data_IF_545294415236
#
_entry.id   IF_545294415236
#
_cell.length_a   1.000
_cell.length_b   1.000
_cell.length_c   1.000
_cell.angle_alpha   90.00
_cell.angle_beta   90.00
_cell.angle_gamma   90.00
#
_symmetry.space_group_name_H-M   'P 1'
#
loop_
_entity.id
_entity.type
_entity.pdbx_description
1 polymer ?
#
# COMPACT_ATOMS: atom_id res chain seq x y z
N UNK A 1 31.18 -12.96 -43.73
CA UNK A 1 30.77 -13.98 -42.46
C UNK A 1 29.74 -13.77 -42.40
N UNK A 2 28.85 -14.51 -41.36
CA UNK A 2 27.50 -14.42 -40.96
C UNK A 2 27.41 -13.43 -39.97
N UNK A 3 26.16 -12.53 -39.78
CA UNK A 3 26.21 -11.47 -39.01
C UNK A 3 26.56 -12.13 -37.35
N UNK A 4 27.33 -10.72 -36.94
CA UNK A 4 27.60 -10.96 -35.65
C UNK A 4 29.40 -11.69 -35.60
N UNK A 5 29.37 -11.90 -36.90
CA UNK A 5 31.10 -12.33 -36.56
C UNK A 5 31.91 -11.77 -37.81
N UNK A 6 33.26 -11.64 -37.19
CA UNK A 6 34.34 -10.93 -38.01
C UNK A 6 35.69 -12.10 -37.91
N UNK A 7 36.77 -11.76 -38.48
CA UNK A 7 38.02 -12.48 -38.77
C UNK A 7 37.87 -13.48 -40.20
N UNK A 8 39.39 -13.46 -40.45
CA UNK A 8 39.41 -14.02 -42.06
C UNK A 8 38.62 -15.51 -42.27
N UNK A 9 38.71 -16.10 -41.11
CA UNK A 9 37.24 -17.05 -41.31
C UNK A 9 36.18 -17.08 -40.45
N UNK A 10 35.73 -15.63 -40.08
CA UNK A 10 34.57 -15.02 -39.63
C UNK A 10 34.60 -16.45 -38.22
N UNK A 11 35.73 -16.73 -37.73
CA UNK A 11 35.77 -17.42 -35.95
C UNK A 11 36.17 -16.52 -34.95
N UNK A 12 35.77 -15.29 -35.29
CA UNK A 12 35.70 -13.80 -33.93
C UNK A 12 34.12 -13.59 -33.49
N UNK A 13 33.34 -13.47 -33.19
CA UNK A 13 32.17 -13.13 -32.64
C UNK A 13 32.43 -11.66 -31.89
N UNK A 14 31.66 -10.78 -32.52
CA UNK A 14 31.59 -9.56 -32.35
C UNK A 14 30.79 -9.16 -30.82
N UNK A 15 31.95 -8.52 -30.25
CA UNK A 15 30.65 -8.11 -29.13
C UNK A 15 29.96 -6.75 -28.89
N UNK A 16 29.03 -7.60 -28.83
CA UNK A 16 27.90 -5.86 -29.42
C UNK A 16 27.88 -5.21 -28.07
N UNK A 17 28.50 -5.73 -26.77
CA UNK A 17 28.35 -5.41 -25.35
C UNK A 17 29.03 -3.80 -25.63
N UNK A 18 30.24 -3.68 -26.17
CA UNK A 18 31.47 -3.12 -26.24
C UNK A 18 30.75 -1.50 -26.45
N UNK A 19 29.56 -1.31 -27.22
CA UNK A 19 28.61 -0.11 -27.77
C UNK A 19 28.12 0.40 -25.83
N UNK A 20 28.05 -0.48 -25.07
CA UNK A 20 27.44 0.62 -23.75
C UNK A 20 25.67 0.53 -23.97
N UNK A 21 25.03 -0.51 -24.83
CA UNK A 21 23.60 -0.19 -24.60
C UNK A 21 22.82 -0.21 -23.97
N UNK A 22 23.07 -0.87 -22.84
CA UNK A 22 22.33 -0.95 -21.35
C UNK A 22 22.45 -0.06 -20.49
N UNK A 23 21.15 0.58 -20.22
CA UNK A 23 20.94 2.15 -19.42
C UNK A 23 20.84 1.42 -17.98
N UNK A 24 21.22 2.83 -17.11
CA UNK A 24 20.87 2.48 -16.06
C UNK A 24 21.44 1.19 -14.92
N UNK A 25 22.80 1.02 -15.30
CA UNK A 25 23.37 0.06 -14.57
C UNK A 25 23.09 -1.21 -15.21
N UNK A 26 22.21 -1.59 -16.15
CA UNK A 26 21.73 -2.70 -16.49
C UNK A 26 22.88 -3.76 -16.91
N UNK A 27 22.88 -5.03 -16.99
CA UNK A 27 23.76 -6.05 -17.28
C UNK A 27 23.75 -6.34 -18.92
N UNK A 28 24.92 -6.14 -19.07
CA UNK A 28 24.72 -6.29 -20.83
C UNK A 28 25.51 -7.79 -20.87
N UNK A 29 24.51 -9.05 -22.16
CA UNK A 29 24.84 -9.59 -22.21
C UNK A 29 25.04 -10.29 -23.49
N UNK A 30 26.57 -10.23 -24.06
CA UNK A 30 26.46 -10.38 -25.86
C UNK A 30 26.23 -12.05 -25.86
N UNK A 31 25.04 -11.70 -27.38
CA UNK A 31 24.35 -12.95 -28.19
C UNK A 31 24.70 -12.61 -29.58
N UNK A 32 25.06 -13.83 -30.35
CA UNK A 32 24.99 -14.42 -31.41
C UNK A 32 24.12 -13.20 -32.40
N UNK A 33 24.71 -12.27 -32.62
CA UNK A 33 24.77 -10.85 -33.37
C UNK A 33 23.64 -9.71 -32.92
N UNK A 34 23.93 -9.77 -31.77
CA UNK A 34 22.94 -8.67 -30.42
C UNK A 34 23.42 -8.72 -29.36
N UNK A 35 22.77 -8.32 -28.25
CA UNK A 35 22.73 -8.18 -26.97
C UNK A 35 21.46 -8.09 -26.12
N UNK A 36 21.66 -8.75 -25.45
CA UNK A 36 20.20 -8.98 -24.13
C UNK A 36 20.82 -7.87 -22.91
N UNK A 37 19.84 -7.06 -22.55
CA UNK A 37 20.46 -6.25 -21.00
C UNK A 37 19.22 -6.83 -20.18
N UNK A 38 20.23 -7.07 -18.79
CA UNK A 38 19.18 -7.60 -17.58
C UNK A 38 19.08 -5.97 -16.77
N UNK A 39 17.62 -5.74 -16.96
CA UNK A 39 17.62 -4.50 -16.11
C UNK A 39 17.71 -4.42 -14.65
N UNK A 40 17.97 -3.80 -14.26
CA UNK A 40 17.57 -3.19 -12.48
C UNK A 40 16.31 -3.26 -12.63
N UNK A 41 15.97 -3.40 -11.05
CA UNK A 41 14.52 -3.17 -11.06
C UNK A 41 14.33 -1.45 -11.03
N UNK A 42 13.50 -1.21 -11.29
CA UNK A 42 12.45 -0.08 -11.45
C UNK A 42 12.45 0.44 -13.23
N UNK A 43 13.39 -0.19 -13.80
CA UNK A 43 13.18 -0.61 -15.21
C UNK A 43 12.92 -1.60 -16.58
N UNK A 44 13.14 -1.26 -17.69
CA UNK A 44 12.41 -2.12 -18.36
C UNK A 44 12.75 -1.71 -20.06
N UNK A 45 12.44 -2.56 -21.03
CA UNK A 45 12.52 -2.71 -22.15
C UNK A 45 13.82 -2.84 -22.91
N UNK A 46 14.24 -2.98 -23.87
CA UNK A 46 15.37 -3.77 -24.82
C UNK A 46 16.74 -3.26 -24.64
N UNK A 47 16.67 -1.70 -23.93
CA UNK A 47 17.85 -0.83 -23.57
C UNK A 47 18.03 -0.62 -22.27
N UNK A 48 16.78 -0.77 -21.09
CA UNK A 48 16.61 -0.50 -19.37
C UNK A 48 16.11 0.84 -19.70
N UNK A 49 15.73 1.25 -20.81
CA UNK A 49 15.65 3.34 -21.20
C UNK A 49 14.47 3.78 -20.40
N UNK A 50 13.54 2.47 -20.37
CA UNK A 50 12.47 2.86 -19.93
C UNK A 50 11.77 2.74 -18.05
N UNK A 51 11.76 4.02 -17.87
CA UNK A 51 11.47 3.38 -16.44
C UNK A 51 10.20 2.70 -16.03
N UNK A 52 10.19 1.44 -15.96
CA UNK A 52 9.21 0.68 -15.13
C UNK A 52 8.77 0.78 -13.61
N UNK A 53 8.50 1.93 -13.19
CA UNK A 53 8.13 2.43 -12.11
C UNK A 53 7.32 0.77 -11.36
N UNK A 54 8.16 0.62 -10.64
CA UNK A 54 7.94 -1.14 -10.07
C UNK A 54 6.37 -0.19 -8.79
N UNK A 55 5.87 -0.71 -9.35
CA UNK A 55 4.45 -0.82 -8.52
C UNK A 55 4.49 -2.37 -8.30
N UNK A 56 5.64 -2.96 -7.74
CA UNK A 56 6.18 -4.58 -7.62
C UNK A 56 6.36 -4.15 -6.37
N UNK A 57 5.87 -3.09 -6.02
CA UNK A 57 6.41 -2.90 -4.52
C UNK A 57 5.50 -3.44 -3.79
N UNK A 58 5.23 -5.11 -4.04
CA UNK A 58 4.64 -6.51 -3.22
C UNK A 58 5.28 -6.55 -1.48
N UNK A 59 5.86 -5.52 -1.12
CA UNK A 59 6.05 -5.62 0.58
C UNK A 59 5.47 -4.65 1.21
N UNK A 60 3.75 -4.19 0.77
CA UNK A 60 3.30 -3.54 1.62
C UNK A 60 2.14 -4.44 2.04
N UNK A 61 2.33 -5.58 2.26
CA UNK A 61 0.92 -6.36 2.56
C UNK A 61 1.01 -6.28 4.70
N UNK A 62 1.92 -6.03 5.49
CA UNK A 62 1.88 -5.79 6.55
C UNK A 62 1.47 -4.37 7.22
N UNK A 63 1.38 -3.13 6.24
CA UNK A 63 0.85 -2.12 6.75
C UNK A 63 -0.84 -1.94 6.86
N UNK A 64 -1.12 -2.57 5.85
CA UNK A 64 -2.66 -2.83 5.63
C UNK A 64 -3.82 -3.45 6.97
N UNK A 65 -3.15 -4.50 7.30
CA UNK A 65 -4.27 -5.09 8.46
C UNK A 65 -3.77 -4.22 9.45
N UNK A 66 -2.34 -3.48 9.71
CA UNK A 66 -2.37 -3.61 11.33
C UNK A 66 -2.86 -1.87 11.42
N UNK A 67 -3.16 -1.21 10.27
CA UNK A 67 -3.83 0.04 9.76
C UNK A 67 -5.47 -0.24 10.21
N UNK A 68 -5.93 -1.13 9.57
CA UNK A 68 -7.58 -1.89 9.78
C UNK A 68 -7.80 -2.15 11.11
N UNK A 69 -6.42 -3.11 11.66
CA UNK A 69 -6.91 -3.02 12.94
C UNK A 69 -6.84 -1.74 14.16
N UNK A 70 -6.46 -1.00 14.00
CA UNK A 70 -6.26 0.31 14.67
C UNK A 70 -7.31 1.06 14.42
N UNK A 71 -8.01 1.33 13.17
CA UNK A 71 -8.99 1.98 12.62
C UNK A 71 -9.88 1.33 13.49
N UNK A 72 -10.30 0.03 13.48
CA UNK A 72 -11.68 -0.81 14.02
C UNK A 72 -11.55 -0.66 15.66
N UNK A 73 -10.49 -0.91 16.32
CA UNK A 73 -10.09 -0.34 17.64
C UNK A 73 -10.71 0.92 17.96
N UNK A 74 -10.70 1.63 17.46
CA UNK A 74 -10.73 3.00 17.48
C UNK A 74 -11.72 3.25 17.10
N UNK A 75 -12.36 2.80 15.99
CA UNK A 75 -14.52 2.84 16.12
C UNK A 75 -14.99 2.31 17.23
N UNK A 76 -14.16 1.00 17.55
CA UNK A 76 -15.02 0.42 18.90
C UNK A 76 -15.02 1.47 20.12
N UNK A 77 -13.56 2.10 20.40
CA UNK A 77 -13.75 2.71 21.54
C UNK A 77 -14.76 3.83 21.29
N UNK A 78 -14.71 4.70 19.86
CA UNK A 78 -15.71 5.68 19.96
C UNK A 78 -17.02 5.06 20.36
N UNK A 79 -17.74 4.51 19.96
CA UNK A 79 -19.08 4.17 19.55
C UNK A 79 -19.14 3.54 21.07
N UNK A 80 -18.24 2.95 21.95
CA UNK A 80 -18.47 2.61 23.55
C UNK A 80 -18.37 3.58 24.12
N UNK A 81 -17.50 4.64 24.14
CA UNK A 81 -18.07 6.06 24.56
C UNK A 81 -19.13 6.56 24.39
N UNK A 82 -19.73 6.83 23.13
CA UNK A 82 -20.40 7.43 22.55
C UNK A 82 -22.13 6.31 23.03
N UNK A 83 -21.94 5.16 23.74
CA UNK A 83 -23.09 4.62 23.80
C UNK A 83 -23.04 4.30 25.66
N UNK A 84 -21.81 4.89 26.12
CA UNK A 84 -21.79 5.12 27.46
C UNK A 84 -22.40 6.52 28.32
N UNK A 85 -21.83 7.92 26.94
CA UNK A 85 -22.49 8.65 27.15
C UNK A 85 -23.71 8.89 27.09
N UNK A 86 -24.40 8.56 25.91
CA UNK A 86 -25.85 8.90 25.73
C UNK A 86 -26.61 7.71 26.88
N UNK A 87 -26.61 6.50 27.46
CA UNK A 87 -26.68 5.90 28.34
C UNK A 87 -27.01 7.06 29.34
N UNK A 88 -25.65 7.33 30.09
CA UNK A 88 -25.51 8.59 31.50
C UNK A 88 -26.35 9.76 30.72
N UNK A 89 -26.68 10.10 29.72
CA UNK A 89 -27.71 11.64 29.64
C UNK A 89 -28.89 10.88 29.72
N UNK A 90 -29.55 9.70 28.70
CA UNK A 90 -30.88 8.89 29.04
C UNK A 90 -31.16 8.58 30.54
N UNK A 91 -30.46 7.77 31.78
CA UNK A 91 -30.54 7.87 32.82
C UNK A 91 -30.72 9.02 33.52
N UNK A 92 -29.92 10.18 33.50
CA UNK A 92 -29.94 11.65 34.17
C UNK A 92 -31.15 12.11 33.36
N UNK A 93 -31.88 11.86 32.56
CA UNK A 93 -33.13 12.47 31.90
C UNK A 93 -34.17 11.74 33.09
N UNK A 94 -34.44 10.27 32.68
CA UNK A 94 -35.08 9.25 33.65
C UNK A 94 -35.15 9.61 35.02
N UNK A 95 -34.23 9.75 35.53
CA UNK A 95 -33.72 10.71 37.15
C UNK A 95 -34.87 11.88 37.47
N UNK A 96 -34.17 12.83 36.63
CA UNK A 96 -35.28 14.21 36.56
C UNK A 96 -36.75 13.80 36.32
N UNK A 97 -37.36 13.07 35.18
CA UNK A 97 -38.34 12.91 34.69
C UNK A 97 -39.25 12.16 36.43
N UNK A 98 -38.33 11.61 36.85
CA UNK A 98 -38.88 10.58 37.93
C UNK A 98 -39.14 11.57 39.60
N UNK A 99 -38.21 12.48 39.35
CA UNK A 99 -38.10 13.53 40.39
C UNK A 99 -39.15 14.69 40.23
N UNK A 100 -39.53 14.79 39.21
CA UNK A 100 -40.66 15.90 38.62
C UNK A 100 -42.12 14.99 38.73
N UNK A 101 -42.07 13.25 38.65
CA UNK A 101 -43.13 12.58 39.19
C UNK A 101 -43.73 12.73 40.37
N UNK A 102 -42.82 12.40 41.79
CA UNK A 102 -42.64 12.55 42.94
C UNK A 102 -43.14 13.91 43.22
N UNK A 103 -42.72 15.10 42.96
CA UNK A 103 -43.12 16.21 43.46
C UNK A 103 -44.74 16.03 43.40
N UNK A 104 -45.21 15.75 41.60
CA UNK A 104 -46.34 15.94 41.72
C UNK A 104 -47.69 15.17 42.65
N UNK A 105 -47.08 14.01 42.41
CA UNK A 105 -47.92 13.30 43.74
C UNK A 105 -47.80 13.31 44.86
N UNK A 106 -46.82 14.30 45.26
CA UNK A 106 -46.73 14.79 47.27
C UNK A 106 -47.94 16.26 46.86
N UNK A 107 -48.21 16.71 45.46
CA UNK A 107 -49.24 17.57 45.68
C UNK A 107 -50.54 17.22 45.09
N UNK A 108 -50.65 15.92 44.63
CA UNK A 108 -52.43 15.77 44.78
C UNK A 108 -52.75 15.18 46.50
N UNK A 109 -51.79 14.63 46.98
CA UNK A 109 -52.05 13.94 48.44
C UNK A 109 -52.40 15.27 49.57
N UNK A 110 -51.94 16.30 49.33
CA UNK A 110 -52.20 17.48 49.79
C UNK A 110 -53.56 18.34 49.85
N UNK A 111 -54.53 18.13 48.77
CA UNK A 111 -55.27 18.77 48.54
C UNK A 111 -56.65 17.63 48.53
#
# INVERSE_FOLDING_TARGET
CVDGTTGKNCETDIDECQSVPCKYNGTCVDILNGFRCYCPDGFSGPTCDMSSVSSGGQAVETMNIIVGLVVAVVCVLALLFGAKVVHTYLKRKNRVSSSETNLKDEEEVKN
#
